data_IF_018037562623
#
_entry.id   IF_018037562623
#
_cell.length_a   1.000
_cell.length_b   1.000
_cell.length_c   1.000
_cell.angle_alpha   90.00
_cell.angle_beta   90.00
_cell.angle_gamma   90.00
#
_symmetry.space_group_name_H-M   'P 1'
#
loop_
_entity.id
_entity.type
_entity.pdbx_description
1 polymer ?
#
# COMPACT_ATOMS: atom_id res chain seq x y z
N UNK A 1 16.91 3.16 -10.36
CA UNK A 1 16.06 2.40 -9.89
C UNK A 1 15.76 2.48 -8.27
N UNK A 2 14.87 3.18 -8.03
CA UNK A 2 14.96 3.07 -6.28
C UNK A 2 14.34 1.28 -5.57
N UNK A 3 14.97 1.07 -4.64
CA UNK A 3 14.69 -0.18 -4.06
C UNK A 3 13.41 0.58 -2.85
N UNK A 4 13.36 1.71 -2.48
CA UNK A 4 12.56 2.61 -1.30
C UNK A 4 10.93 2.34 -2.00
N UNK A 5 10.74 2.38 -0.94
CA UNK A 5 9.13 2.91 -0.95
C UNK A 5 8.91 4.12 -0.40
N UNK A 6 8.52 5.22 -0.14
CA UNK A 6 8.15 6.80 0.49
C UNK A 6 7.15 6.81 0.08
N UNK A 7 5.98 6.86 1.57
CA UNK A 7 4.92 6.65 1.41
C UNK A 7 4.36 8.33 2.51
N UNK A 8 3.93 8.66 2.04
CA UNK A 8 3.27 10.52 2.12
C UNK A 8 1.85 10.76 2.34
N UNK A 9 1.14 10.97 3.32
CA UNK A 9 0.22 11.18 3.88
C UNK A 9 -0.78 12.59 2.38
N UNK A 10 0.32 12.83 1.56
CA UNK A 10 -0.27 13.42 0.70
C UNK A 10 -0.68 12.47 -0.35
N UNK A 11 0.06 11.64 -0.45
CA UNK A 11 0.10 10.48 -1.65
C UNK A 11 -0.86 9.74 -1.25
N UNK A 12 -1.06 9.12 0.33
CA UNK A 12 -1.85 8.05 0.74
C UNK A 12 -3.71 9.23 -0.31
N UNK A 13 -3.75 10.17 0.10
CA UNK A 13 -5.05 10.83 0.36
C UNK A 13 -5.54 11.34 -1.43
N UNK A 14 -4.40 11.27 -2.21
CA UNK A 14 -4.36 11.53 -3.89
C UNK A 14 -4.97 10.01 -3.83
N UNK A 15 -4.53 9.00 -4.17
CA UNK A 15 -4.76 7.73 -4.11
C UNK A 15 -6.44 7.68 -4.06
N UNK A 16 -6.65 7.65 -2.54
CA UNK A 16 -7.96 7.35 -1.80
C UNK A 16 -8.61 7.97 -2.35
N UNK A 17 -8.52 9.48 -3.16
CA UNK A 17 -9.91 10.57 -4.00
C UNK A 17 -9.69 10.32 -5.27
N UNK A 18 -9.04 9.42 -6.21
CA UNK A 18 -9.14 8.60 -7.59
C UNK A 18 -9.97 7.79 -7.31
N UNK A 19 -9.91 6.91 -5.96
CA UNK A 19 -10.83 5.85 -5.85
C UNK A 19 -12.34 6.68 -5.81
N UNK A 20 -12.25 7.64 -4.82
CA UNK A 20 -13.17 7.88 -4.36
C UNK A 20 -14.46 8.33 -5.85
N UNK A 21 -13.46 9.55 -6.52
CA UNK A 21 -13.77 9.99 -7.52
C UNK A 21 -14.63 9.04 -8.91
N UNK A 22 -13.81 7.60 -8.39
CA UNK A 22 -14.48 6.76 -9.79
C UNK A 22 -15.15 5.80 -9.02
N UNK A 23 -15.35 5.77 -7.88
CA UNK A 23 -16.81 4.79 -6.89
C UNK A 23 -17.53 5.80 -5.84
N UNK A 24 -17.99 6.48 -5.67
CA UNK A 24 -18.31 7.08 -4.49
C UNK A 24 -18.38 6.16 -3.43
N UNK A 25 -18.22 5.13 -3.38
CA UNK A 25 -18.41 4.00 -2.17
C UNK A 25 -17.46 3.87 -2.09
N UNK A 26 -15.93 4.03 -2.42
CA UNK A 26 -14.50 4.21 -1.87
C UNK A 26 -14.17 4.93 -0.97
N UNK A 27 -15.07 6.04 -0.24
CA UNK A 27 -14.90 6.42 1.01
C UNK A 27 -14.98 6.02 1.98
N UNK A 28 -15.88 4.93 1.55
CA UNK A 28 -15.62 3.82 2.66
C UNK A 28 -13.87 3.20 2.98
N UNK A 29 -13.28 3.00 4.28
CA UNK A 29 -11.77 3.05 3.98
C UNK A 29 -11.82 1.20 3.47
N UNK A 30 -12.91 0.29 3.99
CA UNK A 30 -13.13 -0.85 3.47
C UNK A 30 -13.03 -1.25 2.24
N UNK A 31 -13.83 -0.51 1.32
CA UNK A 31 -13.83 -0.20 0.09
C UNK A 31 -12.41 -0.09 -1.13
N UNK A 32 -11.96 1.30 -0.46
CA UNK A 32 -10.96 1.32 -0.41
C UNK A 32 -9.76 0.79 -0.63
N UNK A 33 -9.45 -0.42 0.55
CA UNK A 33 -8.91 -1.28 0.21
C UNK A 33 -9.22 -2.24 -0.21
N UNK A 34 -10.33 -2.73 -0.69
CA UNK A 34 -10.49 -3.37 -1.73
C UNK A 34 -10.37 -2.78 -3.56
N UNK A 35 -10.38 -1.85 -2.87
CA UNK A 35 -9.90 -0.64 -4.66
C UNK A 35 -8.30 -1.20 -5.03
N UNK A 36 -7.58 -1.02 -3.67
CA UNK A 36 -6.32 -1.24 -3.98
C UNK A 36 -6.05 -2.57 -3.95
N UNK A 37 -6.59 -3.77 -3.45
CA UNK A 37 -6.00 -4.70 -3.58
C UNK A 37 -6.42 -5.22 -5.29
N UNK A 38 -7.65 -4.92 -5.66
CA UNK A 38 -8.03 -5.15 -7.48
C UNK A 38 -6.86 -4.74 -8.35
N UNK A 39 -6.67 -3.30 -8.16
CA UNK A 39 -5.24 -2.69 -8.82
C UNK A 39 -4.12 -3.70 -8.65
N UNK A 40 -3.54 -4.10 -7.66
CA UNK A 40 -2.50 -4.93 -7.36
C UNK A 40 -2.56 -6.07 -8.05
N UNK A 41 -3.81 -6.56 -7.93
CA UNK A 41 -3.77 -8.03 -8.67
C UNK A 41 -4.21 -7.55 -10.16
N UNK A 42 -4.57 -6.59 -10.56
CA UNK A 42 -5.04 -6.68 -12.20
C UNK A 42 -2.72 -6.12 -12.64
N UNK A 43 -2.04 -5.48 -12.05
CA UNK A 43 -1.18 -5.16 -12.17
C UNK A 43 -0.24 -6.82 -12.31
N UNK A 44 -0.43 -7.35 -11.31
CA UNK A 44 0.24 -8.80 -11.06
C UNK A 44 -0.18 -9.71 -12.37
N UNK A 45 -1.22 -9.83 -12.74
CA UNK A 45 -1.87 -10.11 -13.79
C UNK A 45 -1.89 -10.58 -15.19
N UNK A 46 -1.17 -8.78 -15.52
CA UNK A 46 -0.56 -8.24 -16.78
C UNK A 46 0.56 -8.01 -16.82
N UNK A 47 1.47 -8.66 -15.68
CA UNK A 47 3.03 -9.16 -15.96
C UNK A 47 3.28 -9.97 -16.41
N UNK A 48 4.36 -10.00 -17.63
CA UNK A 48 4.57 -11.28 -17.94
C UNK A 48 5.02 -13.02 -16.49
N UNK A 49 4.92 -13.70 -17.24
CA UNK A 49 5.36 -14.43 -16.08
C UNK A 49 4.92 -15.89 -16.04
N UNK A 50 5.10 -16.88 -15.27
CA UNK A 50 4.17 -17.77 -14.93
C UNK A 50 3.16 -17.67 -13.49
N UNK A 51 2.36 -18.53 -13.56
CA UNK A 51 1.45 -18.59 -12.34
C UNK A 51 2.41 -18.50 -10.99
N UNK A 52 2.97 -19.15 -10.98
CA UNK A 52 4.10 -19.92 -9.67
C UNK A 52 4.88 -18.54 -9.25
N UNK A 53 5.74 -17.83 -10.54
CA UNK A 53 6.02 -16.91 -10.10
C UNK A 53 5.54 -15.53 -9.67
N UNK A 54 4.23 -15.37 -10.15
CA UNK A 54 2.88 -14.16 -9.99
C UNK A 54 2.52 -14.79 -8.90
N UNK A 55 2.51 -15.70 -7.91
CA UNK A 55 2.05 -16.22 -7.04
C UNK A 55 3.16 -15.94 -5.48
N UNK A 56 4.25 -16.24 -6.21
CA UNK A 56 5.54 -15.86 -5.27
C UNK A 56 5.54 -14.80 -4.98
N UNK A 57 5.32 -13.48 -6.14
CA UNK A 57 5.52 -11.90 -5.68
C UNK A 57 3.97 -11.68 -4.66
N UNK A 58 3.04 -11.95 -4.85
CA UNK A 58 2.14 -11.59 -4.80
C UNK A 58 2.46 -12.04 -2.88
N UNK A 59 2.99 -12.85 -2.42
CA UNK A 59 3.06 -13.35 -1.41
C UNK A 59 4.16 -12.38 -0.91
N UNK A 60 5.33 -12.20 -1.37
CA UNK A 60 6.15 -11.03 -0.91
C UNK A 60 5.29 -9.38 -1.03
N UNK A 61 4.75 -9.49 -1.87
CA UNK A 61 3.43 -7.95 -1.36
C UNK A 61 2.38 -7.78 -0.29
N UNK A 62 1.89 -9.27 0.04
CA UNK A 62 1.36 -9.36 1.15
C UNK A 62 2.41 -9.36 2.62
N UNK A 63 3.34 -9.91 2.49
CA UNK A 63 4.43 -9.65 3.31
C UNK A 63 5.01 -8.39 3.73
N UNK A 64 5.19 -7.20 2.66
CA UNK A 64 5.59 -6.06 2.64
C UNK A 64 4.54 -5.27 3.07
N UNK A 65 3.23 -5.61 2.99
CA UNK A 65 2.01 -4.56 3.22
C UNK A 65 1.80 -4.69 4.63
N UNK A 66 2.02 -5.93 5.32
CA UNK A 66 2.03 -6.30 6.78
C UNK A 66 3.14 -5.49 7.77
N UNK A 67 3.95 -5.25 7.28
CA UNK A 67 5.36 -4.46 7.47
C UNK A 67 5.10 -2.80 7.84
N UNK A 68 4.25 -3.00 6.56
CA UNK A 68 4.18 -1.11 6.78
C UNK A 68 2.67 -1.02 7.57
N UNK A 69 1.75 -2.42 7.66
CA UNK A 69 0.48 -1.68 8.77
C UNK A 69 1.46 -1.69 10.10
N UNK A 70 2.22 -2.81 10.23
CA UNK A 70 2.79 -2.77 12.07
C UNK A 70 3.10 -1.57 12.11
N UNK A 71 3.95 -1.04 11.20
CA UNK A 71 4.93 -0.26 11.44
C UNK A 71 4.10 1.59 11.39
N UNK A 72 2.60 1.60 10.54
CA UNK A 72 2.07 2.85 10.81
C UNK A 72 1.11 2.43 12.03
N UNK A 73 1.19 1.30 12.22
CA UNK A 73 0.28 1.30 13.98
C UNK A 73 1.23 1.94 14.76
N UNK A 74 2.55 1.60 14.64
CA UNK A 74 3.51 1.93 15.57
C UNK A 74 3.91 3.40 15.70
N UNK A 75 3.73 4.02 14.65
CA UNK A 75 3.95 5.47 14.94
C UNK A 75 2.62 6.27 15.14
N UNK A 76 1.21 5.34 14.83
CA UNK A 76 0.03 6.08 15.62
C UNK A 76 -0.27 5.84 16.82
N UNK A 77 1.15 5.04 17.32
CA UNK A 77 0.94 4.75 19.16
C UNK A 77 1.51 6.02 19.87
N UNK A 78 2.42 6.74 19.00
CA UNK A 78 3.34 7.82 19.67
C UNK A 78 2.72 8.49 19.82
N UNK A 79 2.33 9.25 21.44
CA UNK A 79 1.90 10.24 21.28
C UNK A 79 2.26 11.72 21.28
N UNK A 80 3.49 12.17 20.83
CA UNK A 80 4.26 13.49 20.73
C UNK A 80 4.57 13.12 19.13
N UNK A 81 4.21 12.29 18.27
CA UNK A 81 5.19 12.36 16.96
C UNK A 81 4.43 13.64 16.62
N UNK A 82 5.59 14.73 15.72
CA UNK A 82 5.19 15.32 15.55
C UNK A 82 4.54 15.21 13.81
N UNK A 83 4.00 16.65 13.32
CA UNK A 83 2.97 16.40 12.27
C UNK A 83 4.04 16.21 10.96
N UNK A 84 4.09 14.87 10.48
CA UNK A 84 4.86 15.10 9.48
C UNK A 84 4.14 13.94 8.55
N UNK A 85 4.18 14.50 6.68
CA UNK A 85 4.06 14.17 5.67
C UNK A 85 3.83 12.71 5.56
N UNK A 86 5.51 12.18 6.05
CA UNK A 86 5.45 10.92 5.55
C UNK A 86 5.00 10.13 6.40
N UNK A 87 4.62 9.05 6.13
CA UNK A 87 4.57 7.67 7.28
C UNK A 87 6.00 6.90 7.20
N UNK A 88 6.47 6.96 6.70
CA UNK A 88 7.87 6.62 6.26
C UNK A 88 9.12 6.46 5.26
N UNK A 89 9.37 5.36 5.08
CA UNK A 89 10.26 4.60 4.06
C UNK A 89 10.45 2.99 4.00
N UNK A 90 10.33 2.40 2.95
CA UNK A 90 10.21 0.69 3.36
C UNK A 90 11.05 0.69 2.08
N UNK A 91 11.50 -0.73 2.25
CA UNK A 91 12.49 -1.47 1.43
C UNK A 91 11.63 -2.44 1.34
N UNK A 92 10.74 -3.22 0.04
CA UNK A 92 10.22 -4.45 -0.43
C UNK A 92 10.81 -5.09 -0.27
N UNK A 93 10.41 -6.19 0.93
CA UNK A 93 11.77 -7.41 0.65
C UNK A 93 12.09 -7.71 1.94
N UNK A 94 12.49 -6.39 2.75
CA UNK A 94 13.01 -6.31 4.20
C UNK A 94 12.34 -7.19 5.38
N UNK A 95 12.66 -7.69 6.01
CA UNK A 95 12.39 -7.80 7.24
C UNK A 95 12.04 -6.65 7.96
#
# INVERSE_FOLDING_TARGET
>A
MTDEIALSAEMVRDVLGVFARHDPSAEDEFVALQYTAAVMGFLLGTRGGDAEQKNDLLNQLFEFAGHVTLEVERQRQKPSAPKQEAFGVWKPGDP
#
